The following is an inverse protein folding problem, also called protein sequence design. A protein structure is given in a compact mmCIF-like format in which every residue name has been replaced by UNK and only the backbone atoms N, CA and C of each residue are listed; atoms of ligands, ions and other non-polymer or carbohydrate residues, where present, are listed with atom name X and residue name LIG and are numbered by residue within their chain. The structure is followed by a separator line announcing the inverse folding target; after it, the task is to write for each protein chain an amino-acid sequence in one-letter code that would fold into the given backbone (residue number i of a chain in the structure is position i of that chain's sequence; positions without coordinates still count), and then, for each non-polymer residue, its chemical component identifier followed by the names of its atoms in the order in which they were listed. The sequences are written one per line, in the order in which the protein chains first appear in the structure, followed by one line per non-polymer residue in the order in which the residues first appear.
data_IF_404593597580
#
_entry.id   IF_404593597580
#
_cell.length_a   1.000
_cell.length_b   1.000
_cell.length_c   1.000
_cell.angle_alpha   90.00
_cell.angle_beta   90.00
_cell.angle_gamma   90.00
#
_symmetry.space_group_name_H-M   'P 1'
#
loop_
_entity.id
_entity.type
_entity.pdbx_description
1 polymer ?
#
# COMPACT_ATOMS: atom_id res chain seq x y z
N UNK A 1 -23.68 -26.79 -0.56
CA UNK A 1 -23.81 -25.71 -1.75
C UNK A 1 -23.91 -24.23 -1.14
N UNK A 2 -22.91 -23.13 -1.28
CA UNK A 2 -22.83 -21.98 -1.57
C UNK A 2 -23.68 -21.71 -2.30
N UNK A 3 -25.09 -20.76 -2.43
CA UNK A 3 -26.51 -20.17 -3.09
C UNK A 3 -25.73 -19.03 -3.87
N UNK A 4 -24.78 -18.24 -2.81
CA UNK A 4 -24.38 -16.86 -3.73
C UNK A 4 -23.07 -16.41 -2.53
N UNK A 5 -22.40 -15.85 -3.61
CA UNK A 5 -20.99 -15.13 -2.57
C UNK A 5 -20.65 -13.70 -3.08
N UNK A 6 -20.51 -13.16 -2.09
CA UNK A 6 -19.87 -11.76 -2.50
C UNK A 6 -18.27 -11.81 -1.90
N UNK A 7 -17.72 -11.10 -3.38
CA UNK A 7 -16.33 -10.85 -3.08
C UNK A 7 -15.97 -9.67 -2.65
N UNK A 8 -15.08 -9.17 -1.63
CA UNK A 8 -15.02 -7.96 -1.08
C UNK A 8 -13.07 -7.80 -1.22
N UNK A 9 -12.95 -7.05 -1.70
CA UNK A 9 -11.16 -6.83 -2.18
C UNK A 9 -10.81 -5.58 -2.79
N UNK A 10 -9.94 -4.58 -2.56
CA UNK A 10 -9.80 -3.63 -2.69
C UNK A 10 -9.14 -3.47 -4.21
N UNK A 11 -8.21 -4.77 -4.35
CA UNK A 11 -7.65 -5.38 -5.25
C UNK A 11 -8.18 -6.73 -5.94
N UNK A 12 -9.27 -6.95 -6.62
CA UNK A 12 -9.84 -8.10 -7.09
C UNK A 12 -8.89 -9.14 -7.81
N UNK A 13 -8.95 -10.32 -7.80
CA UNK A 13 -7.78 -11.23 -7.94
C UNK A 13 -8.75 -11.99 -9.73
N UNK A 14 -8.12 -12.37 -10.23
CA UNK A 14 -8.11 -13.01 -11.66
C UNK A 14 -9.76 -13.90 -11.55
N UNK A 15 -9.35 -14.76 -10.20
CA UNK A 15 -10.36 -15.67 -9.93
C UNK A 15 -11.47 -15.00 -9.32
N UNK A 16 -11.62 -14.10 -8.81
CA UNK A 16 -13.14 -13.34 -7.83
C UNK A 16 -13.68 -12.48 -9.46
N UNK A 17 -12.53 -12.32 -10.62
CA UNK A 17 -13.15 -11.74 -11.83
C UNK A 17 -14.38 -12.55 -12.70
N UNK A 18 -13.94 -13.30 -12.67
CA UNK A 18 -13.93 -14.49 -13.53
C UNK A 18 -15.44 -15.46 -12.89
N UNK A 19 -15.56 -15.65 -11.62
CA UNK A 19 -16.54 -16.11 -10.69
C UNK A 19 -17.64 -14.83 -10.55
N UNK A 20 -17.35 -13.86 -10.70
CA UNK A 20 -18.54 -12.75 -10.82
C UNK A 20 -18.75 -12.11 -12.64
N UNK A 21 -18.46 -12.92 -13.31
CA UNK A 21 -18.51 -12.62 -14.46
C UNK A 21 -18.62 -11.01 -15.01
N UNK A 22 -17.35 -11.00 -15.06
CA UNK A 22 -16.87 -9.00 -14.30
C UNK A 22 -17.70 -8.41 -13.49
N UNK A 23 -19.05 -8.59 -13.05
CA UNK A 23 -20.30 -7.77 -12.41
C UNK A 23 -18.85 -7.35 -11.37
N UNK A 24 -18.51 -5.67 -11.15
CA UNK A 24 -17.29 -5.39 -10.26
C UNK A 24 -18.51 -3.85 -9.21
N UNK A 25 -18.77 -3.82 -8.16
CA UNK A 25 -19.51 -2.46 -7.63
C UNK A 25 -17.98 -1.99 -6.96
N UNK A 26 -17.62 -0.45 -7.21
CA UNK A 26 -16.39 0.22 -7.06
C UNK A 26 -17.23 0.72 -5.60
N UNK A 27 -16.46 0.95 -4.22
CA UNK A 27 -16.34 1.85 -3.64
C UNK A 27 -15.06 2.75 -3.55
N UNK A 28 -14.77 3.84 -3.76
CA UNK A 28 -13.60 4.72 -4.07
C UNK A 28 -13.79 5.45 -2.89
N UNK A 29 -15.03 6.30 -2.95
CA UNK A 29 -15.18 7.37 -1.81
C UNK A 29 -14.87 6.80 -0.24
N UNK A 30 -14.32 7.38 0.84
CA UNK A 30 -13.91 7.49 2.00
C UNK A 30 -15.23 8.41 2.22
N UNK A 31 -15.89 7.54 3.35
CA UNK A 31 -16.90 8.55 4.16
C UNK A 31 -15.87 9.70 5.05
N UNK A 32 -15.03 9.78 5.23
CA UNK A 32 -14.24 10.26 6.11
C UNK A 32 -13.24 11.47 5.13
N UNK A 33 -13.45 11.73 3.86
CA UNK A 33 -12.87 12.23 2.66
C UNK A 33 -11.52 12.56 2.88
N UNK A 34 -10.80 11.46 3.05
CA UNK A 34 -9.29 11.02 3.19
C UNK A 34 -9.00 10.57 1.47
N UNK A 35 -8.05 11.58 1.23
CA UNK A 35 -7.70 11.79 -0.20
C UNK A 35 -6.98 10.52 -0.27
N UNK A 36 -6.07 10.12 -1.64
CA UNK A 36 -4.86 8.99 -1.61
C UNK A 36 -3.69 9.83 -1.47
N UNK A 37 -2.45 9.33 -1.34
CA UNK A 37 -1.28 9.29 -0.71
C UNK A 37 -0.23 10.22 -2.20
N UNK A 38 0.43 10.82 -2.42
CA UNK A 38 1.21 11.25 -3.04
C UNK A 38 2.37 10.17 -2.84
N UNK A 39 2.92 9.52 -4.78
CA UNK A 39 3.44 8.44 -4.83
C UNK A 39 4.55 9.55 -5.45
N UNK A 40 5.73 9.49 -5.25
CA UNK A 40 7.23 10.06 -5.53
C UNK A 40 8.08 9.16 -6.07
N UNK A 41 8.84 9.29 -7.04
CA UNK A 41 9.70 7.76 -7.44
C UNK A 41 11.32 8.48 -7.33
N UNK A 42 12.04 8.22 -7.06
CA UNK A 42 13.60 8.80 -6.65
C UNK A 42 14.49 7.90 -6.92
N UNK A 43 15.74 8.32 -7.52
CA UNK A 43 16.54 7.29 -8.25
C UNK A 43 17.33 6.46 -6.74
N UNK A 44 17.83 5.27 -6.53
CA UNK A 44 18.86 4.88 -6.27
C UNK A 44 19.65 4.74 -4.90
N UNK A 45 20.38 5.90 -5.75
CA UNK A 45 21.50 6.33 -5.72
C UNK A 45 21.49 7.01 -4.09
N UNK A 46 22.21 6.76 -3.00
CA UNK A 46 22.20 7.43 -1.49
C UNK A 46 20.76 7.00 -0.96
N UNK A 47 20.09 6.26 -1.75
CA UNK A 47 18.53 6.06 -0.80
C UNK A 47 18.39 5.88 0.29
N UNK A 48 19.25 5.15 1.03
CA UNK A 48 19.26 4.70 2.70
C UNK A 48 19.62 6.73 3.19
N UNK A 49 20.19 7.42 2.45
CA UNK A 49 20.37 8.75 3.49
C UNK A 49 19.36 9.66 2.87
N UNK A 50 18.53 9.65 1.93
CA UNK A 50 17.40 10.04 1.95
C UNK A 50 16.10 9.58 2.17
N UNK A 51 15.92 8.28 2.62
CA UNK A 51 14.99 7.81 3.65
C UNK A 51 15.04 8.30 4.82
N UNK A 52 16.17 8.33 5.80
CA UNK A 52 16.75 8.57 6.41
C UNK A 52 16.34 10.50 7.10
N UNK A 53 16.85 10.96 5.75
CA UNK A 53 16.37 12.37 6.63
C UNK A 53 14.74 12.73 6.02
N UNK A 54 13.63 12.01 5.21
CA UNK A 54 12.73 12.23 5.34
C UNK A 54 11.88 11.26 6.62
N UNK A 55 12.72 10.41 7.21
CA UNK A 55 12.17 9.98 8.46
C UNK A 55 12.30 11.14 9.51
N UNK A 56 13.42 11.72 9.44
CA UNK A 56 13.79 12.56 10.67
C UNK A 56 12.79 13.78 10.71
N UNK A 57 12.07 14.27 9.39
CA UNK A 57 11.54 15.34 9.48
C UNK A 57 9.82 14.66 9.43
N UNK A 58 9.83 12.86 9.09
CA UNK A 58 7.99 12.74 10.13
C UNK A 58 8.24 12.65 11.37
N UNK A 59 9.07 12.41 11.99
CA UNK A 59 9.05 12.42 13.76
C UNK A 59 8.83 13.72 14.41
N UNK A 60 9.54 14.89 12.99
CA UNK A 60 9.15 16.33 13.46
C UNK A 60 7.14 16.44 13.80
N UNK A 61 6.81 15.91 12.99
CA UNK A 61 5.37 15.94 12.96
C UNK A 61 4.88 14.54 13.70
N UNK A 62 5.38 14.15 14.39
CA UNK A 62 5.01 12.97 15.27
C UNK A 62 4.02 12.06 14.73
N UNK A 63 4.25 11.94 13.57
CA UNK A 63 3.94 10.75 12.86
C UNK A 63 4.42 9.15 12.55
N UNK A 64 4.63 8.32 11.68
CA UNK A 64 5.02 7.48 11.91
C UNK A 64 4.87 6.95 10.21
N UNK A 65 6.23 5.80 9.82
CA UNK A 65 6.69 5.67 8.33
C UNK A 65 6.84 3.71 8.36
N UNK A 66 6.19 3.50 7.51
CA UNK A 66 6.21 1.84 6.83
C UNK A 66 7.00 2.05 5.90
N UNK A 67 8.05 0.64 5.93
CA UNK A 67 9.22 0.93 4.79
C UNK A 67 9.36 -0.88 4.60
N UNK A 68 9.45 -1.27 3.22
CA UNK A 68 9.43 -2.72 2.66
C UNK A 68 10.67 -2.80 2.01
N UNK A 69 11.11 -4.36 2.17
CA UNK A 69 12.02 -4.30 1.46
C UNK A 69 11.86 -5.96 0.72
N UNK A 70 13.31 -6.47 0.05
CA UNK A 70 12.95 -7.18 -0.59
C UNK A 70 13.26 -8.83 -0.16
N UNK A 71 14.24 -8.50 0.97
CA UNK A 71 15.07 -9.40 1.30
C UNK A 71 15.03 -9.38 3.22
N UNK A 72 14.67 -10.78 3.95
CA UNK A 72 15.07 -10.51 5.50
C UNK A 72 15.92 -9.64 5.64
N UNK A 73 17.46 -9.99 5.08
CA UNK A 73 18.55 -9.60 5.36
C UNK A 73 18.95 -7.87 5.24
N UNK A 74 18.00 -7.50 4.38
CA UNK A 74 18.17 -6.01 4.33
C UNK A 74 17.16 -5.53 4.95
N UNK A 75 15.98 -5.91 5.28
CA UNK A 75 15.33 -5.72 6.50
C UNK A 75 16.12 -5.73 7.82
N UNK A 76 17.15 -6.59 8.16
CA UNK A 76 17.60 -6.20 9.30
C UNK A 76 18.77 -5.35 9.29
N UNK A 77 19.51 -5.31 8.30
CA UNK A 77 20.87 -4.26 8.09
C UNK A 77 20.15 -3.27 8.08
N UNK A 78 19.19 -2.72 7.55
CA UNK A 78 18.03 -1.36 7.49
C UNK A 78 17.80 -0.99 9.14
N UNK A 79 17.33 -1.98 10.14
CA UNK A 79 16.77 -1.86 11.33
C UNK A 79 17.85 -1.66 12.92
#
# INVERSE_FOLDING_TARGET
MVKQVIYVSATPAEYELIRSEGIVIDQVLRPTGLLDAVIEVRPSMNQIDDLMEEIQLRIEQEERILVTTLTKRMAEELA
#
